data_IF_542292076601
#
_entry.id   IF_542292076601
#
_cell.length_a   1.000
_cell.length_b   1.000
_cell.length_c   1.000
_cell.angle_alpha   90.00
_cell.angle_beta   90.00
_cell.angle_gamma   90.00
#
_symmetry.space_group_name_H-M   'P 1'
#
loop_
_entity.id
_entity.type
_entity.pdbx_description
1 polymer ?
#
# COMPACT_ATOMS: atom_id res chain seq x y z
N UNK A 1 -16.12 15.51 -0.18
CA UNK A 1 -14.92 14.51 0.21
C UNK A 1 -14.84 13.22 -0.78
N UNK A 2 -13.98 12.45 -1.02
CA UNK A 2 -13.76 11.11 -1.72
C UNK A 2 -14.28 10.03 -1.08
N UNK A 3 -15.42 9.38 -2.36
CA UNK A 3 -15.31 8.24 -1.44
C UNK A 3 -14.39 6.91 -1.24
N UNK A 4 -13.91 6.41 -0.70
CA UNK A 4 -12.80 4.65 -1.70
C UNK A 4 -13.84 4.04 -1.16
N UNK A 5 -13.12 3.28 -1.94
CA UNK A 5 -13.85 1.44 -2.09
C UNK A 5 -13.20 0.96 -1.11
N UNK A 6 -13.36 -0.26 -0.69
CA UNK A 6 -12.84 -1.09 0.64
C UNK A 6 -11.45 -1.62 0.11
N UNK A 7 -10.89 -1.65 -1.07
CA UNK A 7 -9.58 -2.34 -1.62
C UNK A 7 -8.56 -0.77 -1.87
N UNK A 8 -9.15 0.25 -1.75
CA UNK A 8 -8.26 1.71 -2.12
C UNK A 8 -8.45 2.10 -0.61
N UNK A 9 -9.18 2.12 0.65
CA UNK A 9 -9.16 2.20 2.07
C UNK A 9 -7.89 1.32 2.42
N UNK A 10 -7.97 0.22 2.17
CA UNK A 10 -6.48 -0.86 2.82
C UNK A 10 -5.17 -0.57 1.77
N UNK A 11 -5.18 -0.15 0.63
CA UNK A 11 -3.99 0.50 -0.30
C UNK A 11 -3.55 2.04 0.90
N UNK A 12 -4.70 2.64 0.78
CA UNK A 12 -3.87 3.40 1.96
C UNK A 12 -3.68 3.51 3.29
N UNK A 13 -4.01 2.57 3.99
CA UNK A 13 -3.63 2.28 5.18
C UNK A 13 -2.66 1.66 5.26
N UNK A 14 -2.44 0.49 4.19
CA UNK A 14 -0.87 0.15 3.78
C UNK A 14 0.24 1.12 3.52
N UNK A 15 0.02 2.10 2.85
CA UNK A 15 0.74 2.78 2.10
C UNK A 15 1.06 3.94 3.74
N UNK A 16 -0.02 3.47 4.49
CA UNK A 16 0.63 4.37 6.00
C UNK A 16 1.69 3.91 6.67
N UNK A 17 1.55 2.64 6.66
CA UNK A 17 2.83 1.92 7.26
C UNK A 17 3.95 1.66 6.78
N UNK A 18 4.30 2.08 5.07
CA UNK A 18 5.44 2.49 4.96
C UNK A 18 5.09 2.67 3.40
N UNK A 19 6.65 3.00 2.65
CA UNK A 19 6.34 3.25 1.23
C UNK A 19 5.94 1.75 0.31
N UNK A 20 5.54 1.71 -0.80
CA UNK A 20 4.83 0.64 -1.72
C UNK A 20 6.29 0.65 -2.70
N UNK A 21 6.55 -0.76 -2.74
CA UNK A 21 7.29 -1.02 -3.82
C UNK A 21 6.93 -1.90 -4.80
N UNK A 22 7.02 -1.74 -6.03
CA UNK A 22 6.60 -2.92 -6.96
C UNK A 22 7.06 -4.58 -6.75
N UNK A 23 5.60 -5.11 -7.03
CA UNK A 23 6.33 -6.75 -6.87
C UNK A 23 5.62 -7.19 -8.13
N UNK A 24 6.31 -8.80 -8.04
CA UNK A 24 5.98 -9.58 -8.94
C UNK A 24 4.51 -9.54 -9.60
N UNK A 25 3.77 -10.12 -10.39
CA UNK A 25 2.30 -9.83 -10.71
C UNK A 25 1.48 -8.98 -10.73
N UNK A 26 2.14 -7.19 -11.21
CA UNK A 26 1.37 -6.05 -10.98
C UNK A 26 0.65 -6.24 -9.51
N UNK A 27 1.89 -6.07 -8.25
CA UNK A 27 1.29 -5.79 -6.84
C UNK A 27 2.31 -4.85 -6.64
N UNK A 28 1.71 -4.02 -5.38
CA UNK A 28 2.39 -3.36 -4.86
C UNK A 28 2.68 -3.65 -2.94
N UNK A 29 3.22 -3.20 -2.54
CA UNK A 29 3.78 -3.79 -0.80
C UNK A 29 5.46 -3.16 -0.45
N UNK A 30 5.46 -3.23 1.22
CA UNK A 30 6.76 -3.21 1.35
C UNK A 30 7.95 -3.52 0.82
N UNK A 31 9.18 -3.26 0.33
CA UNK A 31 10.29 -3.28 0.09
C UNK A 31 10.75 -4.98 0.29
N UNK A 32 10.70 -5.56 1.81
CA UNK A 32 10.88 -6.20 2.26
C UNK A 32 9.37 -7.27 3.25
N UNK A 33 8.71 -6.99 2.71
CA UNK A 33 7.68 -7.54 3.36
C UNK A 33 7.55 -9.46 3.10
N UNK A 34 7.51 -9.67 4.66
CA UNK A 34 7.62 -11.03 4.92
C UNK A 34 6.59 -11.54 4.85
N UNK A 35 6.60 -13.19 4.60
CA UNK A 35 5.38 -13.59 5.52
C UNK A 35 5.46 -13.73 6.98
N UNK A 36 4.43 -13.35 7.58
CA UNK A 36 4.49 -13.32 9.33
C UNK A 36 3.08 -14.13 9.53
N UNK A 37 3.14 -14.64 11.23
CA UNK A 37 2.28 -15.43 11.42
C UNK A 37 1.73 -14.57 12.82
N UNK A 38 0.78 -14.97 13.20
CA UNK A 38 -0.30 -14.37 14.42
C UNK A 38 0.59 -14.17 15.39
N UNK A 39 0.71 -13.81 16.32
CA UNK A 39 1.15 -13.46 17.61
C UNK A 39 1.17 -14.96 18.67
N UNK A 40 0.06 -15.58 18.76
CA UNK A 40 -0.19 -16.55 18.90
C UNK A 40 -0.29 -18.07 18.35
N UNK A 41 -0.01 -17.54 16.96
CA UNK A 41 1.00 -18.93 16.67
C UNK A 41 1.92 -19.84 16.46
N UNK A 42 2.39 -20.29 17.47
CA UNK A 42 3.78 -20.45 18.20
C UNK A 42 4.41 -21.77 17.10
N UNK A 43 3.25 -22.42 16.36
CA UNK A 43 4.07 -23.24 15.55
C UNK A 43 4.42 -23.05 13.78
N UNK A 44 3.65 -22.03 13.80
CA UNK A 44 4.06 -20.72 12.48
C UNK A 44 3.13 -21.84 11.08
N UNK A 45 1.93 -22.60 11.82
CA UNK A 45 1.32 -23.78 10.96
C UNK A 45 0.42 -22.66 9.77
N UNK A 46 -0.22 -21.25 10.14
CA UNK A 46 -1.27 -20.02 9.71
C UNK A 46 -0.83 -18.90 9.08
N UNK A 47 0.61 -19.08 8.10
CA UNK A 47 0.96 -18.07 7.50
C UNK A 47 0.00 -16.73 7.44
N UNK A 48 0.14 -15.37 7.58
CA UNK A 48 -0.65 -14.44 6.88
C UNK A 48 -0.46 -13.79 5.74
N UNK A 49 -1.36 -13.81 5.11
CA UNK A 49 -1.16 -13.01 3.57
C UNK A 49 -0.33 -12.00 4.11
N UNK A 50 0.50 -11.51 3.14
CA UNK A 50 1.22 -10.14 2.75
C UNK A 50 0.20 -9.38 2.10
N UNK A 51 -0.11 -8.04 2.87
CA UNK A 51 -0.99 -7.38 2.22
C UNK A 51 -0.37 -6.60 0.93
N UNK A 52 -0.81 -6.55 0.13
CA UNK A 52 -0.79 -5.85 -1.18
C UNK A 52 -1.61 -4.75 -1.91
N UNK A 53 -1.56 -4.20 -2.75
CA UNK A 53 -2.33 -3.51 -3.61
C UNK A 53 -1.75 -3.61 -5.19
N UNK A 54 -3.10 -3.71 -5.66
CA UNK A 54 -3.11 -3.96 -7.46
C UNK A 54 -2.57 -2.28 -8.16
N UNK A 55 -2.39 -2.86 -9.26
CA UNK A 55 -1.73 -1.61 -10.26
C UNK A 55 -3.29 0.02 -10.25
N UNK A 56 -4.11 -0.87 -10.51
CA UNK A 56 -5.28 -0.48 -10.39
C UNK A 56 -5.98 0.61 -9.85
N UNK A 57 -5.53 0.16 -8.21
CA UNK A 57 -6.08 0.59 -7.24
C UNK A 57 -4.90 1.71 -6.49
N UNK A 58 -3.42 1.53 -6.85
CA UNK A 58 -2.11 2.47 -7.01
C UNK A 58 -2.46 3.26 -7.54
N UNK A 59 -3.24 3.39 -8.94
CA UNK A 59 -3.59 4.26 -9.63
C UNK A 59 -4.71 5.23 -9.47
N UNK A 60 -5.32 4.41 -8.72
CA UNK A 60 -6.84 5.59 -8.14
C UNK A 60 -6.61 6.41 -7.43
N UNK A 61 -5.36 5.93 -6.22
CA UNK A 61 -5.12 6.28 -4.84
C UNK A 61 -3.94 7.97 -5.72
N UNK A 62 -3.30 7.33 -6.79
CA UNK A 62 -2.40 8.11 -6.90
C UNK A 62 -3.09 9.40 -8.05
N UNK A 63 -4.36 9.43 -8.61
CA UNK A 63 -4.82 10.37 -9.45
C UNK A 63 -5.50 11.38 -8.16
N UNK A 64 -5.78 11.21 -7.52
CA UNK A 64 -6.62 12.30 -6.43
C UNK A 64 -5.24 12.89 -5.39
N UNK A 65 -4.12 12.33 -5.47
CA UNK A 65 -2.94 13.15 -5.13
C UNK A 65 -3.05 12.33 -3.39
N UNK A 66 -3.81 11.10 -3.21
CA UNK A 66 -3.47 10.32 -1.33
C UNK A 66 -2.26 9.90 -1.74
N UNK A 67 -1.86 9.55 -3.01
CA UNK A 67 -0.55 8.62 -3.11
C UNK A 67 0.76 9.78 -3.79
N UNK A 68 1.84 9.68 -3.22
CA UNK A 68 2.77 10.64 -3.99
C UNK A 68 3.81 9.46 -4.25
N UNK A 69 4.72 9.75 -5.76
CA UNK A 69 5.63 9.13 -6.06
C UNK A 69 6.76 9.67 -5.03
N UNK A 70 8.03 9.04 -4.72
CA UNK A 70 9.01 9.26 -3.91
C UNK A 70 10.45 9.24 -4.49
N UNK A 71 10.33 7.40 -5.08
CA UNK A 71 11.95 7.41 -5.78
C UNK A 71 11.37 7.27 -7.50
N UNK A 72 11.72 8.35 -7.97
CA UNK A 72 11.40 8.44 -9.56
C UNK A 72 13.07 7.67 -10.35
N UNK A 73 12.43 6.76 -10.81
CA UNK A 73 13.36 6.08 -11.58
C UNK A 73 13.04 6.69 -13.06
N UNK A 74 13.74 6.72 -14.39
CA UNK A 74 13.75 7.07 -15.70
C UNK A 74 12.79 6.32 -16.18
N UNK A 75 12.53 4.46 -15.78
CA UNK A 75 12.13 3.67 -16.80
C UNK A 75 10.53 3.60 -16.00
N UNK A 76 10.03 4.36 -14.67
CA UNK A 76 9.01 4.19 -14.07
C UNK A 76 8.63 3.15 -13.40
N UNK A 77 9.16 1.83 -13.85
CA UNK A 77 8.99 0.63 -12.97
C UNK A 77 9.14 0.08 -11.89
N UNK A 78 10.28 0.70 -11.47
CA UNK A 78 11.23 1.13 -10.09
C UNK A 78 10.16 1.99 -9.18
N UNK A 79 9.43 2.65 -9.55
CA UNK A 79 8.80 3.68 -9.00
C UNK A 79 8.24 3.29 -7.59
N UNK A 80 8.74 4.17 -6.27
CA UNK A 80 8.33 3.93 -4.82
C UNK A 80 6.98 4.60 -4.98
N UNK A 81 5.94 4.46 -3.99
CA UNK A 81 5.08 5.54 -3.88
C UNK A 81 4.51 5.42 -2.03
N UNK A 82 4.54 6.86 -1.82
CA UNK A 82 4.41 6.60 -0.34
C UNK A 82 2.85 7.70 0.07
N UNK A 83 2.33 7.74 1.11
CA UNK A 83 1.74 8.25 1.31
C UNK A 83 1.60 9.53 1.66
N UNK A 84 0.62 10.38 0.88
CA UNK A 84 0.61 11.91 0.78
C UNK A 84 0.00 12.78 2.22
N UNK A 85 -0.04 13.80 2.42
CA UNK A 85 -0.52 14.90 3.44
C UNK A 85 -1.52 14.83 3.00
N UNK A 86 -2.39 14.69 2.02
CA UNK A 86 -3.98 14.47 1.68
C UNK A 86 -4.75 13.04 2.20
N UNK A 87 -3.53 11.90 1.43
CA UNK A 87 -3.48 10.63 2.34
C UNK A 87 -4.11 10.38 4.01
N UNK A 88 -2.78 10.98 4.32
CA UNK A 88 -3.08 10.95 5.68
C UNK A 88 -4.45 11.81 6.70
N UNK A 89 -4.66 12.89 5.69
CA UNK A 89 -5.53 13.81 6.39
C UNK A 89 -6.95 13.26 6.11
N UNK A 90 -7.07 12.26 4.94
CA UNK A 90 -8.33 11.42 4.60
C UNK A 90 -8.53 10.46 5.61
N UNK A 91 -7.48 9.52 5.77
CA UNK A 91 -7.43 8.19 6.75
C UNK A 91 -7.87 8.69 8.43
N UNK A 92 -7.32 9.88 8.85
CA UNK A 92 -7.72 10.82 9.94
C UNK A 92 -9.39 11.39 10.40
N UNK A 93 -9.78 11.23 9.52
CA UNK A 93 -11.29 12.09 8.69
C UNK A 93 -12.18 10.81 8.71
N UNK A 94 -11.73 9.45 8.33
CA UNK A 94 -12.77 8.29 7.67
C UNK A 94 -12.36 7.04 8.85
N UNK A 95 -11.77 7.39 10.07
CA UNK A 95 -11.42 6.20 10.93
C UNK A 95 -12.24 4.74 10.72
#
# INVERSE_FOLDING_TARGET
MIELTPSQIAGLKLARDGDLYPQPASKWTHENATVTYAKSDRWKERPQKIKTVTAKTLVELVEPGLLERRHVSDDGLTDVYGISMAGKIWLLQNK
#
